data_IF_439960478796
#
_entry.id   IF_439960478796
#
_cell.length_a   1.000
_cell.length_b   1.000
_cell.length_c   1.000
_cell.angle_alpha   90.00
_cell.angle_beta   90.00
_cell.angle_gamma   90.00
#
_symmetry.space_group_name_H-M   'P 1'
#
loop_
_entity.id
_entity.type
_entity.pdbx_description
1 polymer ?
#
# COMPACT_ATOMS: atom_id res chain seq x y z
N UNK A 1 7.18 -28.09 -12.30
CA UNK A 1 7.11 -26.71 -11.46
C UNK A 1 7.89 -25.39 -12.15
N UNK A 2 7.37 -24.64 -13.22
CA UNK A 2 7.93 -23.61 -13.89
C UNK A 2 8.21 -22.73 -13.17
N UNK A 3 9.64 -22.17 -13.62
CA UNK A 3 10.66 -21.09 -12.77
C UNK A 3 9.76 -20.19 -12.17
N UNK A 4 8.80 -19.35 -12.76
CA UNK A 4 7.65 -18.52 -12.37
C UNK A 4 6.69 -18.76 -11.40
N UNK A 5 6.33 -20.23 -11.40
CA UNK A 5 5.39 -20.65 -10.16
C UNK A 5 6.33 -20.62 -8.68
N UNK A 6 7.64 -21.15 -8.46
CA UNK A 6 8.16 -21.12 -7.64
C UNK A 6 8.77 -19.27 -6.92
N UNK A 7 9.06 -18.77 -8.16
CA UNK A 7 9.09 -17.31 -7.85
C UNK A 7 7.64 -16.67 -6.92
N UNK A 8 6.15 -17.44 -7.44
CA UNK A 8 5.20 -16.75 -7.49
C UNK A 8 4.85 -17.26 -5.85
N UNK A 9 4.96 -18.39 -5.69
CA UNK A 9 4.74 -19.05 -4.51
C UNK A 9 5.96 -18.62 -3.39
N UNK A 10 7.20 -18.22 -3.35
CA UNK A 10 8.58 -17.25 -2.43
C UNK A 10 7.96 -15.92 -2.10
N UNK A 11 7.67 -15.38 -3.65
CA UNK A 11 7.01 -13.78 -2.95
C UNK A 11 5.49 -13.69 -2.37
N UNK A 12 4.91 -14.83 -2.69
CA UNK A 12 3.82 -14.81 -1.63
C UNK A 12 4.00 -15.01 -0.13
N UNK A 13 4.61 -15.87 -0.04
CA UNK A 13 4.90 -16.44 1.55
C UNK A 13 5.39 -15.83 2.35
N UNK A 14 6.75 -14.42 1.40
CA UNK A 14 7.41 -13.27 1.93
C UNK A 14 6.13 -12.16 2.10
N UNK A 15 5.60 -12.27 1.38
CA UNK A 15 4.47 -10.83 1.83
C UNK A 15 3.45 -11.58 2.55
N UNK A 16 3.24 -12.44 3.31
CA UNK A 16 2.71 -12.78 4.38
C UNK A 16 3.22 -13.07 5.69
N UNK A 17 4.49 -13.37 5.25
CA UNK A 17 5.57 -13.33 6.45
C UNK A 17 5.54 -11.95 7.25
N UNK A 18 5.75 -10.98 5.95
CA UNK A 18 5.99 -9.71 5.96
C UNK A 18 5.03 -9.13 6.44
N UNK A 19 3.67 -8.59 6.15
CA UNK A 19 2.03 -8.85 6.85
C UNK A 19 1.79 -8.98 8.50
N UNK A 20 2.39 -10.36 8.92
CA UNK A 20 2.50 -11.11 9.86
C UNK A 20 3.66 -9.57 10.32
N UNK A 21 4.20 -9.73 10.20
CA UNK A 21 5.63 -9.22 10.70
C UNK A 21 5.50 -7.10 11.18
N UNK A 22 4.45 -7.03 10.26
CA UNK A 22 3.81 -5.59 10.44
C UNK A 22 3.35 -5.48 11.90
N UNK A 23 2.05 -6.28 12.05
CA UNK A 23 0.91 -6.54 12.92
C UNK A 23 1.59 -6.71 14.28
N UNK A 24 2.51 -7.60 14.23
CA UNK A 24 3.32 -8.10 15.77
C UNK A 24 4.21 -7.27 15.98
N UNK A 25 4.90 -6.41 15.52
CA UNK A 25 6.03 -5.51 15.81
C UNK A 25 5.26 -4.88 16.64
N UNK A 26 5.89 -4.47 17.55
CA UNK A 26 6.08 -3.66 18.95
C UNK A 26 6.30 -1.77 19.05
N UNK A 27 6.90 -1.81 18.37
CA UNK A 27 7.45 -0.62 17.68
C UNK A 27 7.20 -0.43 16.53
N UNK A 28 6.73 0.89 16.70
CA UNK A 28 5.95 1.13 14.81
C UNK A 28 7.19 1.07 13.57
N UNK A 29 8.23 1.72 14.24
CA UNK A 29 9.17 1.44 13.23
C UNK A 29 9.69 0.31 12.54
N UNK A 30 9.95 -0.96 13.34
CA UNK A 30 9.62 -2.22 12.96
C UNK A 30 8.69 -2.40 12.28
N UNK A 31 7.44 -2.08 12.60
CA UNK A 31 6.07 -2.38 11.96
C UNK A 31 6.05 -2.18 10.38
N UNK A 32 6.61 -0.63 9.95
CA UNK A 32 7.53 -0.05 8.78
C UNK A 32 7.71 -0.57 7.85
N UNK A 33 9.45 -1.20 8.26
CA UNK A 33 10.41 -1.80 7.73
C UNK A 33 9.62 -3.02 7.83
N UNK A 34 8.91 -3.94 8.02
CA UNK A 34 8.10 -5.01 7.62
C UNK A 34 7.28 -4.76 6.42
N UNK A 35 6.94 -3.63 6.76
CA UNK A 35 5.99 -3.40 5.72
C UNK A 35 6.86 -2.82 4.30
N UNK A 36 7.29 -2.51 4.46
CA UNK A 36 8.41 -2.20 2.84
C UNK A 36 8.92 -3.50 2.07
N UNK A 37 9.09 -4.23 3.01
CA UNK A 37 9.39 -5.85 2.81
C UNK A 37 8.03 -6.37 2.16
N UNK A 38 7.06 -6.12 2.05
CA UNK A 38 5.64 -6.52 1.96
C UNK A 38 5.36 -5.53 0.34
N UNK A 39 5.83 -4.41 0.09
CA UNK A 39 6.10 -3.99 -1.03
C UNK A 39 7.09 -3.99 -1.72
N UNK A 40 8.14 -4.72 -1.45
CA UNK A 40 8.85 -5.41 -2.26
C UNK A 40 8.45 -6.82 -3.01
N UNK A 41 8.15 -7.14 -2.25
CA UNK A 41 7.41 -8.98 -2.68
C UNK A 41 5.66 -8.38 -3.41
N UNK A 42 5.16 -7.55 -2.95
CA UNK A 42 4.02 -7.18 -4.22
C UNK A 42 4.79 -6.67 -5.44
N UNK A 43 5.65 -5.50 -5.54
CA UNK A 43 6.09 -5.53 -6.75
C UNK A 43 7.11 -6.33 -7.58
N UNK A 44 7.47 -7.42 -7.04
CA UNK A 44 7.83 -8.60 -7.43
C UNK A 44 6.54 -9.22 -8.28
N UNK A 45 5.53 -9.47 -7.47
CA UNK A 45 4.26 -10.18 -8.31
C UNK A 45 3.77 -8.96 -9.17
N UNK A 46 3.72 -7.54 -9.15
CA UNK A 46 3.72 -6.83 -10.88
C UNK A 46 4.51 -7.39 -11.75
N UNK A 47 6.12 -7.60 -11.46
CA UNK A 47 7.00 -7.84 -12.80
C UNK A 47 6.54 -9.22 -13.22
N UNK A 48 6.11 -9.88 -12.64
CA UNK A 48 5.24 -11.39 -12.70
C UNK A 48 3.73 -11.74 -13.68
N UNK A 49 3.21 -10.56 -13.23
CA UNK A 49 2.15 -10.26 -13.82
C UNK A 49 2.22 -9.01 -15.38
N UNK A 50 3.72 -9.15 -16.13
CA UNK A 50 4.28 -7.69 -16.95
C UNK A 50 3.73 -6.44 -16.40
N UNK A 51 2.97 -6.06 -15.46
CA UNK A 51 2.73 -4.82 -14.97
C UNK A 51 4.33 -3.85 -14.59
N UNK A 52 5.06 -3.96 -15.85
CA UNK A 52 6.69 -2.99 -15.32
C UNK A 52 6.44 -1.81 -14.60
N UNK A 53 5.36 -0.82 -15.11
CA UNK A 53 5.34 0.48 -14.50
C UNK A 53 4.59 0.08 -13.18
N UNK A 54 3.56 -0.27 -13.09
CA UNK A 54 2.97 -0.16 -11.50
C UNK A 54 4.29 -0.89 -10.30
N UNK A 55 4.72 -2.32 -10.93
CA UNK A 55 6.01 -2.18 -9.86
C UNK A 55 6.80 -1.29 -9.73
N UNK A 56 7.55 -0.42 -10.62
CA UNK A 56 8.10 0.60 -10.35
C UNK A 56 7.85 1.34 -9.65
N UNK A 57 6.56 2.05 -9.42
CA UNK A 57 5.73 2.98 -9.54
C UNK A 57 5.43 2.88 -7.73
N UNK A 58 5.30 1.25 -7.51
CA UNK A 58 5.11 0.88 -5.96
C UNK A 58 5.94 1.08 -5.12
N UNK A 59 7.31 1.30 -6.08
CA UNK A 59 8.48 1.01 -5.20
C UNK A 59 9.11 2.60 -5.06
N UNK A 60 8.99 3.58 -6.03
CA UNK A 60 9.11 5.09 -5.64
C UNK A 60 8.12 5.65 -5.05
N UNK A 61 7.09 5.25 -4.91
CA UNK A 61 5.81 6.08 -4.01
C UNK A 61 5.22 5.58 -3.08
N UNK A 62 5.56 4.15 -2.84
CA UNK A 62 4.72 3.73 -1.73
C UNK A 62 5.90 3.35 -0.70
N UNK A 63 6.91 2.33 -1.37
CA UNK A 63 7.92 1.80 -0.21
C UNK A 63 9.08 3.16 -0.42
N UNK A 64 9.09 3.92 -1.20
CA UNK A 64 9.86 5.15 -0.88
C UNK A 64 9.26 6.43 0.13
N UNK A 65 8.12 6.97 -1.43
CA UNK A 65 8.06 8.28 -0.20
C UNK A 65 7.05 8.00 0.51
N UNK A 66 6.20 7.64 0.32
CA UNK A 66 5.40 7.28 1.70
C UNK A 66 5.72 6.50 2.75
N UNK A 67 6.15 5.47 2.88
CA UNK A 67 7.08 5.12 4.08
C UNK A 67 7.87 5.43 4.29
N UNK A 68 9.05 6.46 3.63
CA UNK A 68 9.71 7.15 4.47
C UNK A 68 9.50 8.34 5.11
N UNK A 69 8.74 9.05 4.92
CA UNK A 69 7.26 10.38 5.42
C UNK A 69 7.08 9.76 6.57
N UNK A 70 6.55 8.62 6.28
CA UNK A 70 5.61 7.41 7.74
C UNK A 70 6.95 7.74 8.96
N UNK A 71 7.78 6.76 8.80
CA UNK A 71 9.05 6.50 9.25
C UNK A 71 9.18 7.40 9.90
N UNK A 72 9.43 8.95 9.53
CA UNK A 72 9.92 10.16 10.13
C UNK A 72 8.85 11.25 10.56
N UNK A 73 7.87 11.07 10.31
CA UNK A 73 6.48 10.93 11.22
C UNK A 73 6.68 10.18 12.56
N UNK A 74 6.56 9.06 12.39
CA UNK A 74 6.59 8.28 13.66
C UNK A 74 7.68 8.54 14.48
N UNK A 75 8.91 8.47 14.16
CA UNK A 75 9.93 9.32 15.02
C UNK A 75 10.12 10.35 15.47
N UNK A 76 9.41 11.69 15.34
CA UNK A 76 8.94 12.60 15.80
C UNK A 76 8.28 12.51 16.61
N UNK A 77 6.91 11.36 16.97
CA UNK A 77 6.19 11.52 17.98
C UNK A 77 6.57 10.51 18.64
N UNK A 78 6.02 10.78 20.22
CA UNK A 78 6.70 10.22 21.22
C UNK A 78 5.42 9.08 21.63
N UNK A 79 5.80 7.25 21.21
CA UNK A 79 4.69 6.69 21.27
C UNK A 79 4.62 5.88 22.62
N UNK A 80 5.51 6.22 23.47
CA UNK A 80 5.94 5.66 24.58
C UNK A 80 4.73 6.37 25.67
N UNK A 81 3.33 7.06 25.26
CA UNK A 81 2.36 7.73 25.88
C UNK A 81 1.55 7.16 26.10
N UNK A 82 0.99 5.65 25.94
CA UNK A 82 -0.63 5.03 25.99
C UNK A 82 -0.74 4.28 27.13
N UNK A 83 -1.62 4.58 28.10
CA UNK A 83 -2.09 3.63 29.05
C UNK A 83 -2.44 2.21 28.27
N UNK A 84 -1.96 0.72 28.97
CA UNK A 84 -2.64 0.02 28.46
C UNK A 84 -3.90 -0.35 28.39
N UNK A 85 -4.71 -0.17 27.50
CA UNK A 85 -6.01 -0.65 26.59
C UNK A 85 -6.55 -2.11 27.45
N UNK A 86 -6.91 -2.09 27.94
CA UNK A 86 -7.29 -3.69 28.89
C UNK A 86 -7.44 -4.51 27.40
N UNK A 87 -6.69 -5.50 27.32
CA UNK A 87 -7.07 -6.55 26.67
C UNK A 87 -8.65 -7.24 26.35
N UNK A 88 -9.44 -6.67 25.89
CA UNK A 88 -10.38 -7.41 26.10
C UNK A 88 -10.06 -8.56 25.14
N UNK A 89 -10.51 -9.82 25.43
CA UNK A 89 -10.41 -10.96 25.27
C UNK A 89 -11.67 -10.67 23.98
N UNK A 90 -12.87 -10.84 24.34
CA UNK A 90 -13.77 -10.47 23.55
C UNK A 90 -13.79 -9.60 22.40
N UNK A 91 -12.69 -8.74 22.20
CA UNK A 91 -12.93 -7.58 21.15
C UNK A 91 -11.48 -8.70 20.28
N UNK A 92 -10.50 -9.07 20.70
CA UNK A 92 -9.36 -10.10 20.25
C UNK A 92 -10.59 -11.06 19.07
N UNK A 93 -11.63 -11.79 19.40
CA UNK A 93 -12.03 -12.98 19.59
C UNK A 93 -13.28 -12.07 18.51
N UNK A 94 -13.44 -10.83 18.18
CA UNK A 94 -14.86 -10.35 17.45
C UNK A 94 -13.99 -10.09 16.52
N UNK A 95 -12.53 -9.56 16.41
CA UNK A 95 -11.71 -8.93 14.93
C UNK A 95 -11.05 -10.60 14.63
N UNK A 96 -11.09 -11.43 15.35
CA UNK A 96 -10.82 -12.62 14.47
C UNK A 96 -11.97 -13.75 13.98
N UNK A 97 -12.89 -13.54 14.26
CA UNK A 97 -14.22 -13.91 13.44
C UNK A 97 -14.82 -12.94 12.59
N UNK A 98 -14.51 -11.71 12.31
CA UNK A 98 -15.02 -10.97 11.77
C UNK A 98 -13.47 -11.24 10.46
N UNK A 99 -12.03 -10.95 11.01
CA UNK A 99 -11.31 -11.22 9.38
C UNK A 99 -11.60 -12.83 8.86
N UNK A 100 -11.81 -13.84 9.46
CA UNK A 100 -12.56 -15.33 9.23
C UNK A 100 -13.43 -15.15 8.43
N UNK A 101 -14.04 -14.68 8.75
CA UNK A 101 -15.71 -14.16 7.82
C UNK A 101 -15.58 -13.83 6.01
N UNK A 102 -14.70 -12.71 6.39
CA UNK A 102 -14.56 -12.03 5.70
C UNK A 102 -13.47 -12.71 4.68
N UNK A 103 -12.57 -14.02 4.80
CA UNK A 103 -11.71 -14.19 3.97
C UNK A 103 -12.13 -15.78 3.86
N UNK A 104 -13.48 -16.12 4.09
CA UNK A 104 -14.70 -16.92 3.75
C UNK A 104 -15.27 -16.50 2.53
N UNK A 105 -15.67 -15.11 2.99
CA UNK A 105 -16.38 -14.50 2.01
C UNK A 105 -15.78 -14.18 0.46
N UNK A 106 -14.25 -13.77 0.68
CA UNK A 106 -13.48 -13.66 -0.19
C UNK A 106 -13.28 -15.09 -1.31
N UNK A 107 -13.05 -15.99 -0.17
CA UNK A 107 -12.62 -17.63 -0.97
C UNK A 107 -14.15 -18.16 -1.93
N UNK A 108 -14.93 -17.81 -1.52
CA UNK A 108 -16.39 -18.00 -1.73
C UNK A 108 -16.22 -17.42 -2.94
N UNK A 109 -16.60 -16.02 -2.70
CA UNK A 109 -16.52 -14.95 -4.21
C UNK A 109 -15.35 -15.80 -5.32
N UNK A 110 -14.11 -15.77 -5.06
CA UNK A 110 -13.33 -16.44 -6.27
C UNK A 110 -13.92 -17.26 -6.71
N UNK A 111 -14.17 -18.50 -5.74
CA UNK A 111 -14.75 -20.10 -6.07
C UNK A 111 -15.98 -20.28 -7.08
N UNK A 112 -16.57 -19.01 -6.86
CA UNK A 112 -17.69 -18.87 -7.62
C UNK A 112 -17.79 -17.91 -9.04
N UNK A 113 -15.97 -17.57 -9.12
CA UNK A 113 -15.97 -16.53 -10.69
C UNK A 113 -15.66 -17.52 -11.77
N UNK A 114 -16.72 -17.32 -13.08
CA UNK A 114 -16.46 -17.73 -13.94
C UNK A 114 -14.90 -17.77 -13.87
N UNK A 115 -14.32 -18.76 -13.83
CA UNK A 115 -13.17 -19.62 -14.29
C UNK A 115 -13.08 -19.80 -15.85
N UNK A 116 -13.68 -19.15 -16.69
CA UNK A 116 -13.19 -18.92 -18.31
C UNK A 116 -11.76 -18.73 -18.71
N UNK A 117 -11.50 -19.94 -19.26
CA UNK A 117 -10.26 -20.08 -19.95
C UNK A 117 -9.10 -18.55 -19.93
N UNK A 118 -8.88 -18.18 -19.04
CA UNK A 118 -7.67 -17.06 -19.13
C UNK A 118 -6.75 -17.36 -20.14
N UNK A 119 -6.76 -17.17 -21.59
CA UNK A 119 -5.20 -17.09 -22.46
C UNK A 119 -4.77 -16.31 -21.39
N UNK A 120 -3.33 -16.64 -21.03
CA UNK A 120 -2.66 -15.31 -20.89
C UNK A 120 -2.52 -15.11 -22.12
N UNK A 121 -2.78 -13.98 -22.58
CA UNK A 121 -2.57 -13.26 -24.35
C UNK A 121 -1.24 -13.05 -23.98
N UNK A 122 0.09 -13.93 -24.22
CA UNK A 122 1.75 -13.92 -24.66
C UNK A 122 1.72 -12.90 -25.57
N UNK A 123 1.64 -12.03 -25.30
CA UNK A 123 2.56 -10.62 -26.22
C UNK A 123 1.30 -9.34 -25.98
N UNK A 124 0.40 -9.48 -25.15
CA UNK A 124 -0.12 -8.07 -25.13
C UNK A 124 1.02 -6.71 -24.18
N UNK A 125 1.55 -5.85 -25.26
CA UNK A 125 2.03 -4.73 -24.41
C UNK A 125 1.27 -4.07 -23.47
N UNK A 126 0.37 -4.76 -22.17
CA UNK A 126 -0.31 -3.89 -21.20
C UNK A 126 0.59 -4.27 -20.06
N UNK A 127 0.84 -3.08 -19.81
CA UNK A 127 1.82 -2.99 -18.61
C UNK A 127 3.27 -1.90 -18.68
N UNK A 128 3.19 -1.65 -20.61
CA UNK A 128 4.11 -0.82 -20.92
C UNK A 128 3.60 0.92 -20.45
N UNK A 129 4.81 1.59 -20.34
CA UNK A 129 5.10 2.99 -19.54
C UNK A 129 3.94 3.83 -21.12
N UNK A 130 4.20 3.40 -22.41
CA UNK A 130 3.38 3.78 -23.55
C UNK A 130 2.10 3.44 -23.62
N UNK A 131 1.72 2.90 -23.14
CA UNK A 131 0.25 2.26 -23.59
C UNK A 131 -0.82 2.76 -22.33
N UNK A 132 -0.42 2.90 -20.86
CA UNK A 132 -0.61 3.16 -19.75
C UNK A 132 -0.98 4.98 -20.06
N UNK A 133 0.24 5.46 -20.72
CA UNK A 133 0.04 7.13 -20.92
C UNK A 133 -0.93 7.79 -21.70
N UNK A 134 -1.16 6.44 -22.84
CA UNK A 134 -2.27 6.82 -23.95
C UNK A 134 -3.60 6.58 -23.54
N UNK A 135 -3.92 5.68 -22.69
CA UNK A 135 -5.11 5.41 -21.74
C UNK A 135 -4.98 6.58 -20.64
N UNK A 136 -4.22 7.28 -19.91
CA UNK A 136 -4.39 8.15 -19.02
C UNK A 136 -5.00 9.66 -19.60
N UNK A 137 -4.31 10.03 -20.84
CA UNK A 137 -4.57 10.82 -22.03
C UNK A 137 -5.40 11.00 -22.87
N UNK A 138 -6.40 9.90 -23.08
CA UNK A 138 -7.24 9.40 -23.99
C UNK A 138 -8.50 9.37 -23.18
N UNK A 139 -8.56 8.32 -22.41
CA UNK A 139 -9.56 7.56 -22.32
C UNK A 139 -10.00 8.44 -20.36
N UNK A 140 -8.88 8.47 -20.02
CA UNK A 140 -8.98 8.65 -18.43
C UNK A 140 -8.40 9.79 -18.19
N UNK A 141 -8.83 11.43 -19.32
CA UNK A 141 -8.21 12.29 -18.66
C UNK A 141 -8.82 13.27 -17.67
N UNK A 142 -10.40 13.14 -17.34
CA UNK A 142 -10.80 13.83 -16.34
C UNK A 142 -10.46 13.47 -15.35
N UNK A 143 -10.34 12.06 -14.85
CA UNK A 143 -9.39 11.67 -13.50
C UNK A 143 -8.21 11.96 -13.78
N UNK A 144 -7.33 11.94 -14.32
CA UNK A 144 -6.02 12.64 -14.79
C UNK A 144 -6.38 13.91 -14.13
N UNK A 145 -7.23 14.82 -14.52
CA UNK A 145 -7.10 15.90 -14.29
C UNK A 145 -7.28 16.54 -12.51
N UNK A 146 -8.67 15.63 -12.66
CA UNK A 146 -9.12 15.53 -10.96
C UNK A 146 -8.06 15.61 -10.16
N UNK A 147 -6.91 14.49 -10.24
CA UNK A 147 -5.76 14.31 -9.45
C UNK A 147 -4.77 15.28 -9.53
N UNK A 148 -4.78 15.95 -10.40
CA UNK A 148 -3.46 16.96 -10.38
C UNK A 148 -3.97 18.13 -9.12
N UNK A 149 -5.25 18.52 -9.58
CA UNK A 149 -5.89 19.19 -8.51
C UNK A 149 -6.26 18.91 -7.43
N UNK A 150 -5.79 17.39 -7.31
CA UNK A 150 -6.20 16.81 -5.85
C UNK A 150 -4.74 17.49 -5.42
N UNK A 151 -3.60 16.77 -6.00
CA UNK A 151 -2.37 16.79 -5.74
C UNK A 151 -2.15 18.51 -5.15
N UNK A 152 -2.07 19.44 -5.84
CA UNK A 152 -2.10 20.70 -5.74
C UNK A 152 -2.51 21.28 -4.54
N UNK A 153 -4.04 20.93 -4.15
CA UNK A 153 -4.86 21.04 -2.83
C UNK A 153 -4.31 20.76 -1.17
N UNK A 154 -4.05 19.51 -2.06
CA UNK A 154 -3.20 18.59 -0.54
C UNK A 154 -1.62 19.18 -0.59
N UNK A 155 -1.18 19.84 -1.73
CA UNK A 155 0.07 20.71 -1.19
C UNK A 155 0.03 21.59 -0.85
N UNK A 156 -0.97 22.61 -0.74
CA UNK A 156 -1.24 23.84 -0.56
C UNK A 156 -1.69 23.53 1.36
N UNK A 157 -2.51 22.87 1.47
CA UNK A 157 -3.08 21.93 3.17
C UNK A 157 -1.65 21.90 3.41
N UNK A 158 -0.94 21.07 3.08
CA UNK A 158 -0.10 20.71 4.05
C UNK A 158 0.98 21.92 4.45
N UNK A 159 1.44 22.70 3.35
CA UNK A 159 2.47 23.90 3.82
C UNK A 159 1.45 24.95 4.61
N UNK A 160 0.10 24.97 4.61
CA UNK A 160 -0.71 26.26 5.54
C UNK A 160 -0.69 25.39 6.79
N UNK A 161 -0.98 24.36 7.05
CA UNK A 161 -0.45 23.71 8.58
C UNK A 161 0.75 23.62 8.60
N UNK A 162 1.75 23.09 8.10
CA UNK A 162 3.09 23.39 8.28
C UNK A 162 4.03 24.32 9.25
N UNK A 163 3.06 25.66 8.85
CA UNK A 163 3.63 27.47 8.72
C UNK A 163 3.70 27.44 9.80
N UNK A 164 4.22 27.55 10.98
CA UNK A 164 4.14 28.10 12.23
C UNK A 164 3.91 29.66 12.08
N UNK A 165 3.08 29.89 13.00
CA UNK A 165 2.37 31.97 13.60
C UNK A 165 3.39 32.05 13.70
N UNK A 166 3.97 32.84 13.45
CA UNK A 166 5.13 34.17 14.16
C UNK A 166 4.05 34.82 14.74
N UNK A 167 4.27 34.87 16.18
CA UNK A 167 3.58 35.79 17.14
C UNK A 167 4.15 36.91 16.94
N UNK A 168 3.90 37.86 16.18
CA UNK A 168 4.23 39.44 16.42
C UNK A 168 3.22 39.89 17.51
N UNK A 169 4.56 39.34 18.68
CA UNK A 169 4.56 40.06 20.10
C UNK A 169 4.97 41.68 20.10
N UNK A 170 4.06 42.70 19.30
CA UNK A 170 4.18 43.71 19.64
C UNK A 170 4.04 43.97 21.09
N UNK A 171 5.22 44.03 21.82
CA UNK A 171 5.35 44.69 23.06
C UNK A 171 6.50 46.17 22.71
N UNK A 172 6.02 47.26 22.92
CA UNK A 172 7.23 48.15 22.21
C UNK A 172 5.45 50.02 22.38
#
# INVERSE_FOLDING_TARGET
MGTTQILFWFLSVLAIVGAIGVISSKNPLYGVLWLIIVFFAISGHYVLMNAQFLAIVNIIVYAGAIMVLFTFVIMFIDLNEHPEIPKNIYLKIAGLIAGLCLLIVLVAALSHSPTGNIEMKNGTNVGLIKYLGKTLFNDYVVPFEISSVLFLSAMVGAVIIGKKEKEINARG
#
